data_IF_413998479550
#
_entry.id   IF_413998479550
#
_cell.length_a   1.000
_cell.length_b   1.000
_cell.length_c   1.000
_cell.angle_alpha   90.00
_cell.angle_beta   90.00
_cell.angle_gamma   90.00
#
_symmetry.space_group_name_H-M   'P 1'
#
loop_
_entity.id
_entity.type
_entity.pdbx_description
1 polymer ?
#
# COMPACT_ATOMS: atom_id res chain seq x y z
N UNK A 1 41.44 -17.52 -51.52
CA UNK A 1 40.65 -18.57 -51.01
C UNK A 1 40.07 -18.97 -49.51
N UNK A 2 39.07 -17.65 -49.52
CA UNK A 2 38.10 -17.61 -48.34
C UNK A 2 37.46 -18.47 -47.90
N UNK A 3 37.35 -19.50 -47.18
CA UNK A 3 36.34 -20.71 -46.59
C UNK A 3 35.62 -19.73 -45.39
N UNK A 4 34.10 -19.30 -45.78
CA UNK A 4 33.25 -19.00 -44.51
C UNK A 4 33.40 -20.48 -43.83
N UNK A 5 33.15 -20.36 -42.29
CA UNK A 5 32.52 -21.39 -41.88
C UNK A 5 31.89 -20.35 -40.25
N UNK A 6 30.49 -20.23 -40.81
CA UNK A 6 29.96 -19.86 -39.56
C UNK A 6 29.95 -20.43 -38.53
N UNK A 7 29.09 -19.86 -37.20
CA UNK A 7 28.57 -19.74 -36.11
C UNK A 7 29.84 -20.41 -34.65
N UNK A 8 29.95 -19.35 -34.34
CA UNK A 8 30.28 -19.76 -32.65
C UNK A 8 30.08 -18.32 -31.81
N UNK A 9 28.62 -17.64 -31.69
CA UNK A 9 28.00 -16.88 -30.81
C UNK A 9 27.52 -17.80 -29.89
N UNK A 10 28.70 -18.17 -28.60
CA UNK A 10 28.28 -18.97 -27.41
C UNK A 10 29.05 -18.26 -26.84
N UNK A 11 28.10 -17.00 -26.04
CA UNK A 11 28.51 -16.53 -24.52
C UNK A 11 27.50 -15.62 -24.18
N UNK A 12 26.24 -15.79 -24.24
CA UNK A 12 25.18 -14.98 -23.25
C UNK A 12 25.12 -16.01 -22.08
N UNK A 13 25.12 -15.47 -21.19
CA UNK A 13 24.93 -15.73 -19.95
C UNK A 13 23.39 -15.66 -19.84
N UNK A 14 22.38 -16.89 -19.97
CA UNK A 14 21.02 -17.09 -20.07
C UNK A 14 20.70 -16.50 -18.93
N UNK A 15 20.29 -15.39 -18.73
CA UNK A 15 19.49 -14.56 -17.60
C UNK A 15 18.23 -15.05 -17.73
N UNK A 16 18.21 -16.54 -16.93
CA UNK A 16 16.68 -17.32 -17.25
C UNK A 16 16.70 -16.45 -16.06
N UNK A 17 15.33 -15.59 -15.60
CA UNK A 17 14.44 -15.14 -14.60
C UNK A 17 13.49 -15.93 -14.84
N UNK A 18 12.95 -16.76 -13.61
CA UNK A 18 11.57 -17.99 -14.49
C UNK A 18 10.58 -17.75 -13.28
N UNK A 19 10.58 -16.33 -13.77
CA UNK A 19 8.78 -16.12 -12.91
C UNK A 19 8.07 -15.06 -13.75
N UNK A 20 7.31 -15.14 -13.71
CA UNK A 20 6.27 -14.41 -14.54
C UNK A 20 6.14 -12.85 -13.63
N UNK A 21 7.03 -12.32 -13.90
CA UNK A 21 7.18 -10.96 -13.47
C UNK A 21 6.31 -9.93 -13.90
N UNK A 22 5.41 -10.31 -14.99
CA UNK A 22 4.98 -9.48 -15.68
C UNK A 22 4.06 -9.30 -15.21
N UNK A 23 2.95 -10.40 -14.42
CA UNK A 23 1.82 -9.55 -13.71
C UNK A 23 1.71 -9.02 -12.53
N UNK A 24 3.00 -9.05 -11.64
CA UNK A 24 3.00 -8.80 -10.65
C UNK A 24 3.64 -7.52 -11.28
N UNK A 25 3.92 -7.06 -11.92
CA UNK A 25 4.23 -5.55 -12.31
C UNK A 25 3.64 -4.66 -12.62
N UNK A 26 2.60 -5.45 -13.65
CA UNK A 26 1.31 -5.06 -14.09
C UNK A 26 0.25 -4.38 -12.93
N UNK A 27 0.32 -5.34 -11.84
CA UNK A 27 -0.25 -4.77 -11.01
C UNK A 27 0.16 -3.96 -9.81
N UNK A 28 1.12 -3.36 -9.69
CA UNK A 28 1.50 -2.32 -8.89
C UNK A 28 0.72 -1.32 -9.19
N UNK A 29 0.60 -0.88 -7.40
CA UNK A 29 -0.44 0.10 -7.01
C UNK A 29 -2.21 -0.43 -7.33
N UNK A 30 -2.13 -1.20 -7.64
CA UNK A 30 -3.96 -2.44 -7.91
C UNK A 30 -3.90 -3.24 -6.65
N UNK A 31 -5.15 -3.17 -5.74
CA UNK A 31 -5.92 -3.97 -5.20
C UNK A 31 -5.17 -5.89 -5.41
N UNK A 32 -4.98 -6.28 -6.55
CA UNK A 32 -4.44 -7.45 -6.85
C UNK A 32 -3.15 -7.59 -7.13
N UNK A 33 -1.86 -6.73 -6.99
CA UNK A 33 -1.07 -7.10 -6.13
C UNK A 33 -0.29 -8.06 -5.23
N UNK A 34 -1.04 -8.07 -4.31
CA UNK A 34 -0.43 -9.16 -2.93
C UNK A 34 -0.42 -10.45 -3.64
N UNK A 35 -1.76 -10.76 -4.22
CA UNK A 35 -2.04 -11.88 -4.99
C UNK A 35 -1.03 -12.21 -5.94
N UNK A 36 -0.75 -11.66 -7.00
CA UNK A 36 0.04 -11.82 -7.71
C UNK A 36 1.63 -12.06 -7.33
N UNK A 37 2.10 -11.26 -5.94
CA UNK A 37 3.38 -11.01 -5.23
C UNK A 37 3.25 -12.81 -4.76
N UNK A 38 2.13 -13.03 -3.95
CA UNK A 38 2.07 -14.88 -3.19
C UNK A 38 1.95 -15.78 -4.43
N UNK A 39 1.57 -15.56 -5.62
CA UNK A 39 1.56 -16.80 -6.70
C UNK A 39 3.44 -16.93 -6.82
N UNK A 40 4.33 -15.44 -7.56
CA UNK A 40 5.48 -15.50 -7.38
C UNK A 40 6.02 -16.41 -6.30
N UNK A 41 6.30 -15.81 -5.15
CA UNK A 41 7.05 -16.55 -4.19
C UNK A 41 6.18 -17.94 -3.87
N UNK A 42 5.24 -18.22 -3.74
CA UNK A 42 5.24 -19.48 -4.02
C UNK A 42 5.61 -20.22 -4.80
N UNK A 43 5.53 -20.38 -6.40
CA UNK A 43 6.39 -20.68 -7.35
C UNK A 43 7.70 -20.63 -6.70
N UNK A 44 8.57 -19.89 -6.44
CA UNK A 44 9.98 -20.25 -5.86
C UNK A 44 10.13 -20.77 -4.77
N UNK A 45 9.73 -20.45 -3.62
CA UNK A 45 9.88 -20.84 -2.49
C UNK A 45 8.55 -21.89 -1.79
N UNK A 46 7.18 -22.36 -2.23
CA UNK A 46 6.44 -22.90 -1.81
C UNK A 46 5.68 -22.08 -0.27
N UNK A 47 5.73 -20.51 -0.37
CA UNK A 47 4.95 -19.96 0.99
C UNK A 47 3.75 -20.10 0.89
N UNK A 48 2.80 -20.02 2.24
CA UNK A 48 1.37 -19.70 2.07
C UNK A 48 0.90 -18.62 2.51
N UNK A 49 1.37 -17.63 2.75
CA UNK A 49 1.78 -16.34 2.84
C UNK A 49 2.63 -15.66 3.02
N UNK A 50 2.33 -14.09 2.21
CA UNK A 50 3.40 -13.32 2.03
C UNK A 50 2.26 -11.67 2.76
N UNK A 51 2.95 -11.14 3.87
CA UNK A 51 2.70 -9.63 4.25
C UNK A 51 4.21 -8.84 4.19
N UNK A 52 3.84 -7.27 3.46
CA UNK A 52 4.98 -6.47 2.90
C UNK A 52 3.99 -5.04 3.42
N UNK A 53 5.56 -5.16 4.73
CA UNK A 53 5.84 -3.93 5.83
C UNK A 53 6.35 -2.99 5.23
N UNK A 54 5.99 -1.16 5.46
CA UNK A 54 6.87 -0.27 5.23
C UNK A 54 7.50 -0.16 6.38
N UNK A 55 8.42 0.67 6.89
CA UNK A 55 8.78 1.68 8.59
C UNK A 55 8.98 2.74 7.87
N UNK A 56 8.21 3.69 8.09
CA UNK A 56 8.71 5.19 7.78
C UNK A 56 8.32 5.88 8.95
N UNK A 57 9.21 7.22 9.22
CA UNK A 57 8.88 7.61 10.59
C UNK A 57 8.16 6.97 11.78
N UNK A 58 9.13 5.60 12.30
CA UNK A 58 9.05 5.23 13.42
C UNK A 58 7.59 4.28 13.32
N UNK A 59 6.80 4.36 12.19
CA UNK A 59 5.57 3.55 12.12
C UNK A 59 6.00 2.66 11.14
N UNK A 60 5.09 1.78 11.43
CA UNK A 60 5.42 0.21 10.92
C UNK A 60 3.86 0.20 10.34
N UNK A 61 4.00 0.22 8.60
CA UNK A 61 2.26 -0.32 7.89
C UNK A 61 2.60 -1.40 7.30
N UNK A 62 1.33 -2.04 7.65
CA UNK A 62 1.29 -3.43 6.46
C UNK A 62 0.57 -2.98 5.18
N UNK A 63 1.15 -2.90 4.00
CA UNK A 63 0.75 -2.19 3.06
C UNK A 63 0.28 -3.25 1.71
N UNK A 64 0.49 -4.57 2.14
CA UNK A 64 0.28 -5.63 1.04
C UNK A 64 -0.20 -6.97 2.11
N UNK A 65 -1.05 -7.80 1.92
CA UNK A 65 -1.03 -9.04 2.49
C UNK A 65 -2.22 -10.34 1.43
N UNK A 66 -1.43 -11.04 1.18
CA UNK A 66 -1.91 -12.66 0.50
C UNK A 66 -1.63 -13.39 1.14
N UNK A 67 -2.81 -14.72 1.39
CA UNK A 67 -2.45 -15.95 1.78
C UNK A 67 -3.09 -17.06 0.73
N UNK A 68 -2.53 -18.29 0.55
CA UNK A 68 -3.37 -19.35 -0.36
C UNK A 68 -4.71 -19.58 0.73
N UNK A 69 -5.33 -20.14 -0.48
CA UNK A 69 -6.81 -20.49 0.24
C UNK A 69 -6.94 -21.82 1.30
N UNK A 70 -5.48 -22.79 1.31
CA UNK A 70 -5.49 -23.43 2.27
C UNK A 70 -5.11 -22.82 3.76
N UNK A 71 -4.38 -21.70 3.76
CA UNK A 71 -3.57 -21.21 4.91
C UNK A 71 -4.40 -20.57 5.98
N UNK A 72 -5.00 -21.28 6.75
CA UNK A 72 -5.83 -20.63 7.86
C UNK A 72 -4.85 -20.38 8.90
N UNK A 73 -4.27 -19.56 8.80
CA UNK A 73 -3.04 -18.40 9.88
C UNK A 73 -3.64 -17.48 10.64
N UNK A 74 -4.94 -17.20 10.47
CA UNK A 74 -5.42 -15.46 10.72
C UNK A 74 -5.12 -15.10 11.99
N UNK A 75 -4.30 -15.74 13.19
CA UNK A 75 -3.33 -15.57 14.14
C UNK A 75 -1.59 -15.39 13.94
N UNK A 76 -1.27 -16.33 13.16
CA UNK A 76 0.29 -16.60 13.33
C UNK A 76 0.55 -15.27 11.74
N UNK A 77 -0.34 -14.72 11.03
CA UNK A 77 -0.31 -14.16 10.06
C UNK A 77 -0.14 -11.89 11.27
N UNK A 78 -0.87 -12.06 11.90
CA UNK A 78 -0.62 -10.80 12.72
C UNK A 78 0.30 -11.15 14.04
N UNK A 79 0.77 -12.26 14.06
CA UNK A 79 2.05 -12.49 15.35
C UNK A 79 3.39 -11.68 14.91
N UNK A 80 3.84 -10.93 15.55
CA UNK A 80 5.77 -10.87 15.36
C UNK A 80 5.58 -9.72 14.25
N UNK A 81 4.86 -8.84 14.13
CA UNK A 81 4.79 -6.72 14.18
C UNK A 81 6.25 -6.75 14.88
N UNK A 82 6.44 -6.87 15.79
CA UNK A 82 7.57 -6.42 16.83
C UNK A 82 8.59 -6.92 15.92
N UNK A 83 8.59 -8.08 15.95
CA UNK A 83 9.97 -8.40 15.31
C UNK A 83 10.38 -7.88 13.88
N UNK A 84 9.33 -8.12 13.12
CA UNK A 84 9.67 -7.15 11.91
C UNK A 84 9.80 -5.59 12.40
N UNK A 85 9.73 -5.04 13.52
CA UNK A 85 9.86 -3.68 13.19
C UNK A 85 11.47 -3.19 13.61
N UNK A 86 11.41 -4.73 14.76
CA UNK A 86 12.79 -4.82 15.39
C UNK A 86 14.05 -5.05 14.07
N UNK A 87 14.06 -6.09 13.25
CA UNK A 87 14.84 -6.19 12.06
C UNK A 87 14.64 -5.06 11.01
N UNK A 88 13.75 -4.73 11.31
CA UNK A 88 13.41 -3.43 9.96
C UNK A 88 14.29 -2.13 10.74
N UNK A 89 14.04 -1.34 12.18
CA UNK A 89 15.10 -0.91 12.37
C UNK A 89 17.06 -0.75 12.40
N UNK A 90 16.91 -2.11 12.33
CA UNK A 90 18.87 -2.48 12.10
C UNK A 90 18.88 -2.54 10.47
N UNK A 91 17.83 -2.58 9.32
CA UNK A 91 18.17 -2.27 8.17
C UNK A 91 18.97 -1.46 7.33
N UNK A 92 19.81 -1.93 6.83
CA UNK A 92 20.66 -0.76 5.98
C UNK A 92 19.83 -1.05 4.78
N UNK A 93 20.83 -0.38 3.42
CA UNK A 93 20.74 -0.61 1.87
C UNK A 93 20.66 -1.30 1.42
N UNK A 94 21.51 -3.08 1.97
CA UNK A 94 21.74 -4.34 1.40
C UNK A 94 20.31 -4.62 1.67
N UNK A 95 20.11 -5.57 0.89
CA UNK A 95 19.42 -7.09 1.48
C UNK A 95 19.41 -8.09 2.13
N UNK A 96 18.48 -8.41 3.07
CA UNK A 96 18.34 -9.06 4.22
C UNK A 96 17.65 -10.40 4.52
N UNK A 97 18.07 -11.67 3.93
CA UNK A 97 17.21 -12.70 4.49
C UNK A 97 17.48 -13.10 5.81
N UNK A 98 16.15 -13.21 6.61
CA UNK A 98 16.57 -14.36 8.12
C UNK A 98 15.95 -15.31 8.09
N UNK A 99 15.84 -16.26 8.26
CA UNK A 99 14.67 -17.69 8.31
C UNK A 99 14.72 -17.41 9.79
N UNK A 100 13.03 -17.31 10.60
CA UNK A 100 13.09 -17.38 11.64
C UNK A 100 12.39 -18.75 11.85
N UNK A 101 13.07 -19.84 12.85
CA UNK A 101 12.40 -21.37 13.07
C UNK A 101 11.27 -20.87 14.02
N UNK A 102 10.59 -21.74 14.27
CA UNK A 102 9.08 -22.22 14.95
C UNK A 102 10.14 -22.47 16.36
N UNK A 103 9.61 -21.48 17.12
CA UNK A 103 9.98 -22.20 18.73
C UNK A 103 8.70 -23.03 18.94
N UNK A 104 9.58 -24.50 18.92
CA UNK A 104 9.14 -26.06 19.55
C UNK A 104 8.98 -25.69 20.69
N UNK A 105 7.81 -25.24 21.33
CA UNK A 105 7.44 -25.68 22.64
C UNK A 105 7.86 -27.04 23.03
N UNK A 106 8.81 -26.38 24.21
CA UNK A 106 9.80 -27.76 24.90
C UNK A 106 8.51 -28.74 25.72
N UNK A 107 8.63 -29.94 25.25
CA UNK A 107 7.77 -30.82 25.64
C UNK A 107 7.80 -30.82 26.99
N UNK A 108 6.85 -29.84 27.50
CA UNK A 108 7.11 -29.68 29.61
C UNK A 108 6.45 -28.79 30.16
N UNK A 109 6.00 -27.63 29.19
CA UNK A 109 5.38 -26.30 29.66
C UNK A 109 3.71 -26.44 28.78
N UNK A 110 2.75 -26.67 29.22
CA UNK A 110 1.20 -27.37 29.35
C UNK A 110 1.06 -26.09 28.45
N UNK A 111 1.35 -24.86 27.39
CA UNK A 111 0.81 -24.41 26.41
C UNK A 111 0.66 -25.49 25.61
N UNK A 112 -0.87 -25.03 25.04
CA UNK A 112 -1.21 -25.17 23.86
C UNK A 112 -0.73 -25.20 22.54
N UNK A 113 0.35 -25.99 21.80
CA UNK A 113 1.00 -25.40 20.58
C UNK A 113 -0.25 -24.69 19.56
N UNK A 114 0.13 -23.62 19.71
CA UNK A 114 -0.58 -22.51 18.86
C UNK A 114 -0.28 -23.09 17.64
N UNK A 115 -0.87 -22.64 16.79
CA UNK A 115 -0.43 -22.92 15.09
C UNK A 115 0.49 -21.78 14.83
N UNK A 116 0.83 -21.06 15.22
CA UNK A 116 2.44 -20.32 15.59
C UNK A 116 3.73 -21.18 15.46
N UNK A 117 3.15 -21.92 16.32
CA UNK A 117 4.87 -22.79 16.55
C UNK A 117 5.05 -24.10 15.88
N UNK A 118 4.37 -23.64 14.44
CA UNK A 118 4.35 -24.52 13.39
C UNK A 118 4.82 -24.34 12.31
N UNK A 119 5.42 -22.93 11.91
CA UNK A 119 4.97 -22.37 11.31
C UNK A 119 6.62 -21.69 11.06
N UNK A 120 7.55 -22.31 9.82
CA UNK A 120 8.57 -21.29 9.24
C UNK A 120 8.10 -20.22 8.71
N UNK A 121 9.06 -18.96 9.58
CA UNK A 121 8.98 -17.50 8.72
C UNK A 121 10.15 -17.07 8.00
N UNK A 122 10.62 -16.52 6.84
CA UNK A 122 11.16 -15.55 5.90
C UNK A 122 10.74 -14.33 6.16
N UNK A 123 11.90 -13.81 6.27
CA UNK A 123 11.92 -12.20 6.64
C UNK A 123 13.12 -11.69 5.49
N UNK A 124 12.70 -11.19 4.73
CA UNK A 124 13.24 -10.61 3.23
C UNK A 124 13.28 -8.97 3.31
N UNK A 125 14.21 -8.49 3.66
CA UNK A 125 14.24 -6.90 4.18
C UNK A 125 15.44 -5.81 3.72
N UNK A 126 15.29 -4.61 3.21
CA UNK A 126 16.04 -3.70 2.70
C UNK A 126 15.35 -2.53 3.26
N UNK A 127 16.62 -1.13 3.56
CA UNK A 127 16.36 0.14 3.30
C UNK A 127 15.92 0.70 1.71
N UNK A 128 15.15 0.80 1.18
CA UNK A 128 14.75 1.90 0.05
C UNK A 128 14.12 3.21 0.42
N UNK A 129 14.85 3.96 -0.83
CA UNK A 129 14.45 5.33 -0.65
C UNK A 129 13.83 6.22 0.65
N UNK A 130 15.05 5.28 2.04
CA UNK A 130 14.61 5.85 3.16
C UNK A 130 13.91 5.54 3.95
N UNK A 131 13.04 4.55 3.18
CA UNK A 131 11.84 3.84 4.02
C UNK A 131 12.73 2.24 4.56
N UNK A 132 12.38 1.60 5.38
CA UNK A 132 12.20 0.38 5.83
C UNK A 132 11.22 -0.62 5.33
N UNK A 133 11.47 -1.47 3.70
CA UNK A 133 10.57 -2.19 3.39
C UNK A 133 11.05 -4.01 3.52
N UNK A 134 9.88 -4.57 4.48
CA UNK A 134 10.12 -5.75 4.64
C UNK A 134 8.77 -6.39 3.91
N UNK A 135 9.62 -7.90 3.49
CA UNK A 135 8.62 -8.91 2.86
C UNK A 135 8.75 -10.06 3.42
N UNK A 136 7.45 -10.23 4.65
CA UNK A 136 7.54 -11.63 5.69
C UNK A 136 6.78 -12.32 4.62
N UNK A 137 6.95 -14.04 4.90
CA UNK A 137 7.08 -15.33 3.84
C UNK A 137 6.45 -16.24 5.36
N UNK A 138 6.03 -16.61 5.35
CA UNK A 138 5.35 -17.44 6.36
C UNK A 138 4.77 -18.78 5.36
N UNK A 139 5.23 -20.32 5.64
CA UNK A 139 5.16 -21.18 5.29
C UNK A 139 4.71 -22.50 6.49
N UNK A 140 3.34 -23.20 5.97
CA UNK A 140 3.13 -24.40 7.09
C UNK A 140 4.69 -25.70 7.04
N UNK A 141 4.85 -25.41 8.68
CA UNK A 141 5.71 -27.06 8.68
C UNK A 141 4.76 -28.53 8.94
N UNK A 142 5.84 -29.11 7.63
CA UNK A 142 5.15 -30.45 7.67
C UNK A 142 4.98 -30.51 5.96
N UNK A 143 5.04 -29.84 5.30
CA UNK A 143 5.77 -29.94 3.67
C UNK A 143 7.40 -29.79 4.15
N UNK A 144 7.77 -30.89 2.84
CA UNK A 144 9.50 -30.75 3.14
C UNK A 144 10.10 -29.29 3.56
N UNK A 145 11.22 -29.62 4.55
CA UNK A 145 11.82 -28.57 4.86
C UNK A 145 12.30 -27.93 3.68
N UNK A 146 12.01 -26.02 3.77
CA UNK A 146 12.53 -25.22 3.11
C UNK A 146 13.73 -25.32 2.51
N UNK A 147 14.12 -25.83 1.36
CA UNK A 147 14.82 -26.76 0.59
C UNK A 147 15.77 -26.01 0.49
N UNK A 148 17.17 -26.04 1.21
CA UNK A 148 18.38 -25.36 1.12
C UNK A 148 18.80 -24.66 -0.48
N UNK A 149 17.93 -25.63 -1.07
CA UNK A 149 18.49 -25.35 -2.88
C UNK A 149 17.20 -24.05 -3.49
N UNK A 150 16.53 -23.65 -2.47
CA UNK A 150 15.37 -22.64 -3.17
C UNK A 150 15.84 -21.57 -2.74
N UNK A 151 16.43 -21.32 -1.19
CA UNK A 151 16.94 -20.23 -0.96
C UNK A 151 17.86 -19.15 -1.87
N UNK A 152 18.91 -19.66 -2.30
CA UNK A 152 19.38 -18.72 -3.33
C UNK A 152 18.85 -18.10 -4.55
N UNK A 153 17.89 -19.01 -5.06
CA UNK A 153 16.88 -18.39 -5.37
C UNK A 153 16.12 -16.82 -5.26
N UNK A 154 15.62 -17.29 -3.81
CA UNK A 154 15.21 -16.17 -3.47
C UNK A 154 15.86 -14.78 -3.53
N UNK A 155 17.30 -15.35 -3.08
CA UNK A 155 17.96 -14.21 -2.89
C UNK A 155 18.60 -13.57 -4.16
N UNK A 156 18.79 -14.15 -5.64
CA UNK A 156 18.87 -13.73 -6.41
C UNK A 156 17.67 -12.54 -7.02
N UNK A 157 16.31 -13.09 -6.78
CA UNK A 157 15.09 -11.81 -6.39
C UNK A 157 14.75 -11.27 -5.76
N UNK A 158 15.31 -11.21 -4.88
CA UNK A 158 14.81 -10.48 -3.28
C UNK A 158 14.79 -9.34 -3.60
N UNK A 159 16.09 -8.70 -4.16
CA UNK A 159 16.00 -7.54 -4.15
C UNK A 159 15.15 -6.76 -5.33
N UNK A 160 15.04 -7.17 -6.53
CA UNK A 160 13.50 -6.76 -7.43
C UNK A 160 12.59 -7.09 -6.95
N UNK A 161 12.01 -7.79 -5.90
CA UNK A 161 10.79 -8.16 -5.35
C UNK A 161 10.82 -6.91 -4.18
N UNK A 162 11.86 -6.28 -3.83
CA UNK A 162 11.62 -5.51 -2.43
C UNK A 162 11.41 -4.36 -3.44
N UNK A 163 12.28 -4.06 -4.08
CA UNK A 163 12.23 -2.64 -4.95
C UNK A 163 10.93 -2.79 -5.67
N UNK A 164 10.05 -3.51 -6.37
CA UNK A 164 8.77 -3.66 -6.42
C UNK A 164 7.76 -3.55 -5.46
N UNK A 165 7.61 -3.82 -4.39
CA UNK A 165 7.24 -3.68 -2.92
C UNK A 165 7.12 -1.93 -2.98
N UNK A 166 8.60 -1.77 -2.80
CA UNK A 166 8.87 -0.21 -2.77
C UNK A 166 7.82 0.65 -3.52
N UNK A 167 8.08 0.56 -4.72
CA UNK A 167 7.20 1.29 -5.58
C UNK A 167 5.87 1.12 -5.69
N UNK A 168 5.35 -0.49 -5.41
CA UNK A 168 3.71 -0.61 -5.02
C UNK A 168 3.41 0.31 -3.70
N UNK A 169 4.61 0.63 -2.66
CA UNK A 169 3.65 1.33 -1.65
C UNK A 169 3.96 2.56 -2.19
N UNK A 170 4.39 3.62 -2.65
CA UNK A 170 4.92 4.61 -3.25
C UNK A 170 3.10 5.47 -3.83
N UNK A 171 3.54 4.35 -5.09
CA UNK A 171 2.07 4.42 -5.48
C UNK A 171 0.72 3.94 -4.89
N UNK A 172 0.57 3.25 -4.07
CA UNK A 172 -0.55 3.33 -2.86
C UNK A 172 -0.98 4.48 -1.78
N UNK A 173 0.61 4.90 -1.24
CA UNK A 173 0.18 5.93 -0.48
C UNK A 173 0.25 7.63 -1.20
N UNK A 174 0.99 7.22 -2.55
CA UNK A 174 0.27 8.54 -3.56
C UNK A 174 -1.30 8.79 -3.67
N UNK A 175 -2.03 7.50 -3.79
CA UNK A 175 -3.63 7.72 -3.76
C UNK A 175 -4.17 8.14 -2.32
N UNK A 176 -3.60 8.04 -1.48
CA UNK A 176 -4.29 8.05 0.05
C UNK A 176 -4.10 9.33 1.09
N UNK A 177 -3.21 10.32 0.89
CA UNK A 177 -2.56 11.47 1.54
C UNK A 177 -4.10 12.36 1.57
N UNK A 178 -5.45 11.81 2.34
CA UNK A 178 -6.58 12.54 2.56
C UNK A 178 -6.38 13.37 4.45
N UNK A 179 -5.33 13.33 4.47
CA UNK A 179 -5.01 14.31 5.78
C UNK A 179 -5.15 15.42 5.00
N UNK A 180 -4.25 16.38 4.28
CA UNK A 180 -5.16 17.76 4.13
C UNK A 180 -6.31 17.89 3.24
N UNK A 181 -7.32 16.90 2.95
CA UNK A 181 -8.38 17.25 2.48
C UNK A 181 -9.25 17.51 3.58
N UNK A 182 -9.25 16.90 4.65
CA UNK A 182 -10.06 17.58 6.10
C UNK A 182 -9.41 18.35 6.80
N UNK A 183 -8.18 18.37 6.90
CA UNK A 183 -7.12 19.60 7.63
C UNK A 183 -7.77 21.14 7.47
N UNK A 184 -7.91 21.61 6.73
CA UNK A 184 -8.17 23.13 5.68
C UNK A 184 -9.64 23.09 5.24
N UNK A 185 -10.12 24.39 6.02
CA UNK A 185 -11.42 24.85 5.27
C UNK A 185 -11.51 25.41 4.27
N UNK A 186 -9.93 26.17 3.89
CA UNK A 186 -9.90 26.44 2.46
C UNK A 186 -9.31 25.72 1.35
N UNK A 187 -8.65 24.95 1.94
CA UNK A 187 -8.30 23.51 0.75
C UNK A 187 -10.09 22.63 0.49
N UNK A 188 -10.80 22.78 1.43
CA UNK A 188 -12.45 22.41 0.87
C UNK A 188 -13.20 22.76 0.24
N UNK A 189 -12.77 24.14 0.01
CA UNK A 189 -13.26 25.67 -0.54
C UNK A 189 -12.68 25.41 -1.73
N UNK A 190 -11.20 25.25 -1.92
CA UNK A 190 -10.72 25.63 -3.36
C UNK A 190 -11.04 24.08 -4.06
N UNK A 191 -11.22 23.11 -3.77
CA UNK A 191 -11.32 21.65 -4.21
C UNK A 191 -12.92 21.95 -4.75
N UNK A 192 -13.37 21.74 -4.05
CA UNK A 192 -15.65 22.18 -4.35
C UNK A 192 -15.07 23.31 -5.28
N UNK A 193 -14.75 24.22 -5.58
CA UNK A 193 -14.85 25.40 -6.11
C UNK A 193 -14.44 24.97 -7.45
N UNK A 194 -13.69 24.20 -8.34
CA UNK A 194 -12.92 24.19 -8.72
C UNK A 194 -13.20 22.15 -9.74
N UNK A 195 -14.38 21.63 -8.37
CA UNK A 195 -14.74 20.04 -8.55
C UNK A 195 -15.90 20.20 -8.87
N UNK A 196 -16.90 21.43 -9.09
CA UNK A 196 -17.95 21.65 -8.81
C UNK A 196 -18.86 22.85 -9.38
N UNK A 197 -19.92 22.57 -10.37
CA UNK A 197 -20.97 23.42 -11.00
C UNK A 197 -21.73 23.87 -10.04
N UNK A 198 -21.64 24.32 -8.85
CA UNK A 198 -22.38 25.11 -7.55
C UNK A 198 -21.98 26.15 -7.15
N UNK A 199 -23.35 27.28 -7.22
CA UNK A 199 -23.03 28.73 -6.87
C UNK A 199 -22.29 29.06 -5.65
N UNK A 200 -22.28 30.16 -5.56
CA UNK A 200 -20.78 30.52 -4.35
C UNK A 200 -22.33 30.42 -2.78
N UNK A 201 -22.95 30.33 -2.93
CA UNK A 201 -23.55 29.83 -1.29
C UNK A 201 -23.98 28.73 -0.90
N UNK A 202 -24.17 27.90 -2.71
CA UNK A 202 -23.81 26.22 -2.41
C UNK A 202 -22.71 25.78 -1.79
N UNK A 203 -21.57 26.43 -2.65
CA UNK A 203 -20.60 25.78 -2.18
C UNK A 203 -20.19 26.13 -0.86
N UNK A 204 -20.12 27.70 -0.08
CA UNK A 204 -20.08 27.97 1.20
C UNK A 204 -20.93 26.82 2.22
N UNK A 205 -21.47 26.61 1.67
CA UNK A 205 -22.68 25.74 2.98
C UNK A 205 -22.24 23.95 2.79
N UNK A 206 -21.65 23.80 1.94
CA UNK A 206 -20.99 21.99 1.35
C UNK A 206 -19.86 22.52 2.20
N UNK A 207 -19.09 23.41 1.48
CA UNK A 207 -17.31 23.26 2.83
C UNK A 207 -17.90 23.29 4.06
N UNK A 208 -18.70 23.94 4.88
CA UNK A 208 -18.94 23.84 6.66
C UNK A 208 -19.31 22.73 6.69
N UNK A 209 -20.42 21.73 5.73
CA UNK A 209 -20.90 20.56 5.89
C UNK A 209 -19.72 19.40 6.32
N UNK A 210 -18.82 19.83 5.32
CA UNK A 210 -17.63 18.91 5.33
C UNK A 210 -17.24 19.27 6.15
N UNK A 211 -16.33 20.40 7.05
CA UNK A 211 -15.72 20.60 7.58
C UNK A 211 -16.69 20.23 9.44
N UNK A 212 -17.72 19.73 9.25
CA UNK A 212 -18.83 19.38 10.24
C UNK A 212 -19.15 20.19 11.51
N UNK A 213 -19.40 21.74 10.68
CA UNK A 213 -20.17 22.21 11.15
C UNK A 213 -21.90 22.51 11.07
N UNK A 214 -22.95 22.24 12.23
CA UNK A 214 -24.08 21.99 12.69
C UNK A 214 -24.66 23.43 11.17
N UNK A 215 -25.91 23.04 11.32
CA UNK A 215 -27.04 24.04 10.02
C UNK A 215 -26.81 25.43 10.93
N UNK A 216 -26.76 25.09 12.18
CA UNK A 216 -27.34 26.88 12.99
C UNK A 216 -26.02 27.10 13.17
N UNK A 217 -24.62 26.27 13.25
CA UNK A 217 -23.35 27.14 13.20
C UNK A 217 -22.96 27.84 11.79
N UNK A 218 -23.64 27.20 10.78
CA UNK A 218 -23.30 27.18 9.72
C UNK A 218 -24.41 28.80 9.49
N UNK A 219 -25.60 28.88 9.86
CA UNK A 219 -26.21 30.02 9.51
C UNK A 219 -25.54 31.32 10.44
N UNK A 220 -25.04 30.80 11.87
CA UNK A 220 -23.99 32.16 12.12
C UNK A 220 -22.96 32.72 11.75
N UNK A 221 -22.09 31.82 11.14
CA UNK A 221 -21.13 31.92 10.50
C UNK A 221 -20.98 32.22 9.23
N UNK A 222 -22.26 32.24 8.38
CA UNK A 222 -22.38 32.45 6.76
C UNK A 222 -23.39 34.28 6.60
N UNK A 223 -24.13 34.59 8.40
CA UNK A 223 -25.36 35.51 8.46
C UNK A 223 -26.67 35.17 7.54
N UNK A 224 -26.61 34.28 7.45
CA UNK A 224 -27.96 34.05 7.05
C UNK A 224 -29.22 32.72 7.79
N UNK A 225 -30.35 33.16 8.05
CA UNK A 225 -31.33 31.91 8.37
C UNK A 225 -30.90 30.33 8.44
N UNK A 226 -30.87 29.59 8.92
CA UNK A 226 -31.41 28.41 9.11
C UNK A 226 -31.99 27.66 7.96
N UNK A 227 -33.19 28.21 7.72
CA UNK A 227 -34.05 27.96 6.42
C UNK A 227 -33.11 28.00 5.10
N UNK A 228 -32.68 29.61 5.16
CA UNK A 228 -31.87 29.30 3.84
C UNK A 228 -31.00 28.73 3.77
N UNK A 229 -29.89 27.94 4.90
CA UNK A 229 -28.71 27.15 4.46
C UNK A 229 -29.26 25.50 4.25
N UNK A 230 -30.66 25.25 4.81
CA UNK A 230 -31.33 24.03 4.37
C UNK A 230 -31.95 23.97 2.74
N UNK A 231 -32.02 25.16 2.15
CA UNK A 231 -32.50 24.98 0.72
C UNK A 231 -31.29 25.79 0.37
N UNK A 232 -30.22 26.07 0.73
CA UNK A 232 -28.51 25.87 -0.39
C UNK A 232 -27.89 24.12 -0.43
N UNK A 233 -28.24 23.29 1.11
CA UNK A 233 -27.89 22.25 1.01
C UNK A 233 -28.84 21.46 0.24
N UNK A 234 -29.99 21.50 -0.04
CA UNK A 234 -31.08 20.76 -0.59
C UNK A 234 -30.27 21.07 -2.23
N UNK A 235 -30.33 22.24 -2.78
CA UNK A 235 -30.13 22.56 -4.33
C UNK A 235 -29.00 21.97 -4.61
N UNK A 236 -27.74 22.37 -3.65
CA UNK A 236 -26.56 21.89 -3.67
C UNK A 236 -25.99 20.03 -4.11
N UNK A 237 -27.37 19.18 -3.03
CA UNK A 237 -27.57 17.88 -3.33
C UNK A 237 -28.09 17.50 -4.70
N UNK A 238 -29.44 17.91 -5.06
CA UNK A 238 -30.02 17.97 -6.10
C UNK A 238 -28.52 18.29 -7.33
N UNK A 239 -27.92 19.18 -7.52
CA UNK A 239 -26.75 19.78 -8.51
C UNK A 239 -26.03 18.32 -8.51
N UNK A 240 -25.57 17.47 -7.30
CA UNK A 240 -24.07 16.85 -6.98
C UNK A 240 -24.72 15.38 -7.67
N UNK A 241 -25.92 15.39 -7.51
CA UNK A 241 -26.87 14.28 -7.98
C UNK A 241 -26.85 13.24 -6.46
N UNK A 242 -26.57 13.94 -5.22
CA UNK A 242 -26.24 12.69 -4.04
C UNK A 242 -27.63 13.19 -3.30
N UNK A 243 -27.69 12.45 -2.14
CA UNK A 243 -28.83 12.42 -1.21
C UNK A 243 -28.63 12.85 0.50
N UNK A 244 -27.44 12.35 0.40
CA UNK A 244 -27.01 12.31 2.50
C UNK A 244 -25.75 13.11 2.52
N UNK A 245 -25.42 13.93 3.43
CA UNK A 245 -23.94 14.18 4.00
C UNK A 245 -22.71 12.87 3.85
N UNK A 246 -22.98 11.70 4.17
CA UNK A 246 -22.09 10.92 3.55
C UNK A 246 -21.64 10.78 2.48
N UNK A 247 -22.32 10.96 1.40
CA UNK A 247 -22.56 10.96 -0.23
C UNK A 247 -21.45 12.29 -0.41
N UNK A 248 -21.98 12.88 0.11
CA UNK A 248 -21.44 14.78 0.04
C UNK A 248 -19.96 14.31 0.68
N UNK A 249 -19.27 13.61 1.31
CA UNK A 249 -18.47 13.29 2.36
C UNK A 249 -17.38 12.28 0.89
N UNK A 250 -18.13 11.29 0.35
CA UNK A 250 -17.72 10.59 -0.50
C UNK A 250 -17.23 11.20 -1.88
N UNK A 251 -18.31 12.18 -2.88
CA UNK A 251 -18.06 12.97 -3.42
C UNK A 251 -16.60 13.76 -3.47
N UNK A 252 -16.78 14.06 -2.70
CA UNK A 252 -15.65 15.19 -2.18
C UNK A 252 -14.30 15.12 -2.25
N UNK A 253 -14.33 13.26 -1.09
CA UNK A 253 -12.93 12.71 -1.47
C UNK A 253 -12.17 12.22 -2.62
N UNK A 254 -13.39 11.97 -3.64
CA UNK A 254 -13.35 11.45 -5.37
C UNK A 254 -13.22 12.59 -5.58
N UNK A 255 -13.19 14.28 -5.72
CA UNK A 255 -13.07 15.32 -6.19
C UNK A 255 -12.00 15.55 -6.04
N UNK A 256 -11.47 15.11 -4.50
CA UNK A 256 -9.80 15.54 -3.99
C UNK A 256 -8.88 14.77 -4.44
N UNK A 257 -8.90 13.86 -4.82
CA UNK A 257 -7.73 12.68 -5.66
C UNK A 257 -8.29 13.10 -7.02
N UNK A 258 -9.30 13.21 -7.53
CA UNK A 258 -8.72 13.79 -8.87
C UNK A 258 -8.18 15.05 -8.93
N UNK A 259 -8.76 15.98 -8.13
CA UNK A 259 -7.93 17.49 -7.78
C UNK A 259 -6.12 17.17 -7.41
N UNK A 260 -5.79 16.80 -6.41
CA UNK A 260 -4.35 16.63 -6.22
C UNK A 260 -3.62 15.94 -7.55
N UNK A 261 -4.35 14.75 -8.42
CA UNK A 261 -3.88 14.33 -9.75
C UNK A 261 -3.50 14.85 -10.45
N UNK A 262 -4.57 16.06 -10.91
CA UNK A 262 -4.37 16.92 -12.00
C UNK A 262 -3.73 18.47 -11.75
N UNK A 263 -3.81 18.54 -10.64
CA UNK A 263 -3.37 19.62 -10.10
C UNK A 263 -2.08 20.48 -9.54
N UNK A 264 -1.74 19.55 -8.75
CA UNK A 264 -0.27 19.92 -8.01
C UNK A 264 1.42 20.03 -8.86
N UNK A 265 1.10 19.62 -10.11
CA UNK A 265 2.24 19.27 -10.91
C UNK A 265 3.04 20.66 -11.57
N UNK A 266 2.02 21.72 -11.47
CA UNK A 266 1.63 22.88 -12.03
C UNK A 266 1.92 23.68 -11.60
N UNK A 267 2.00 24.25 -10.12
CA UNK A 267 1.94 25.00 -9.09
C UNK A 267 3.45 25.35 -8.95
N UNK A 268 4.14 24.54 -8.44
CA UNK A 268 6.06 24.75 -8.06
C UNK A 268 6.97 24.84 -9.20
N UNK A 269 6.76 24.96 -10.26
CA UNK A 269 7.66 24.91 -11.60
C UNK A 269 7.39 26.75 -11.86
N UNK A 270 7.01 27.43 -11.23
CA UNK A 270 6.55 28.96 -11.82
C UNK A 270 7.49 29.64 -10.75
N UNK A 271 7.48 29.38 -9.51
CA UNK A 271 7.50 30.54 -8.27
C UNK A 271 9.25 30.09 -8.07
N UNK A 272 10.13 29.36 -8.51
CA UNK A 272 11.48 29.29 -8.51
C UNK A 272 12.02 30.07 -10.03
N UNK A 273 11.31 30.86 -10.91
CA UNK A 273 11.73 31.47 -11.96
C UNK A 273 11.52 32.60 -11.92
N UNK A 274 10.96 33.68 -10.93
CA UNK A 274 10.97 34.88 -10.92
C UNK A 274 11.71 35.57 -9.91
#
# INVERSE_FOLDING_TARGET
MNKQTTSDFDSAATFAVPVDLIDIISNIGTLNFPDSLLEVVHRLVGVDFVACYRLSDYRLLEVASAASPECRLSRAMRANVHEVKRHLATAGDSVRIRVIQPITSVAGAGRPSSAEDDCETVLVYARLNTAGICMKLLRRAGREALDADRMPELERVAALLLTIISRHTELFEQKSDLTPALASREMIEDCVVNMSKLSRREREVCSRILHGLSSCAIADDLGIGKESVMTYRKRAYSRLGIASQRELLMWYLDAWNAWVNTGMRSGEAEAEAA
#
